data_IF_723970284156
#
_entry.id   IF_723970284156
#
_cell.length_a   1.000
_cell.length_b   1.000
_cell.length_c   1.000
_cell.angle_alpha   90.00
_cell.angle_beta   90.00
_cell.angle_gamma   90.00
#
_symmetry.space_group_name_H-M   'P 1'
#
loop_
_entity.id
_entity.type
_entity.pdbx_description
1 polymer ?
#
# COMPACT_ATOMS: atom_id res chain seq x y z
N UNK A 1 -14.67 -14.93 1.11
CA UNK A 1 -14.07 -13.46 1.70
C UNK A 1 -13.20 -13.16 0.45
N UNK A 2 -13.10 -11.37 0.27
CA UNK A 2 -12.00 -11.28 -0.90
C UNK A 2 -10.74 -11.63 -0.77
N UNK A 3 -9.22 -11.78 -1.22
CA UNK A 3 -8.39 -12.33 -0.97
C UNK A 3 -7.54 -11.21 -0.21
N UNK A 4 -6.90 -12.22 1.08
CA UNK A 4 -6.37 -11.20 2.02
C UNK A 4 -7.05 -10.75 3.19
N UNK A 5 -7.84 -10.57 2.56
CA UNK A 5 -9.27 -9.97 3.82
C UNK A 5 -9.32 -11.22 4.58
N UNK A 6 -9.17 -11.11 6.40
CA UNK A 6 -9.54 -12.15 7.22
C UNK A 6 -10.67 -11.29 8.47
N UNK A 7 -11.04 -12.11 9.40
CA UNK A 7 -12.30 -10.91 9.91
C UNK A 7 -11.51 -9.95 11.18
N UNK A 8 -10.34 -10.21 11.15
CA UNK A 8 -9.65 -9.23 11.84
C UNK A 8 -8.84 -7.64 11.11
N UNK A 9 -9.22 -8.05 10.23
CA UNK A 9 -8.79 -7.21 8.67
C UNK A 9 -9.97 -6.08 9.01
N UNK A 10 -9.48 -4.63 8.79
CA UNK A 10 -10.58 -3.85 8.36
C UNK A 10 -10.00 -2.38 6.78
N UNK A 11 -10.86 -2.01 6.66
CA UNK A 11 -10.47 -0.78 5.50
C UNK A 11 -11.95 0.42 5.84
N UNK A 12 -11.12 1.14 5.06
CA UNK A 12 -11.80 2.65 5.18
C UNK A 12 -12.01 2.75 3.62
N UNK A 13 -13.43 3.09 2.73
CA UNK A 13 -12.98 3.86 1.42
C UNK A 13 -13.94 5.28 1.30
N UNK A 14 -13.79 6.53 0.40
CA UNK A 14 -14.44 7.59 0.33
C UNK A 14 -15.47 7.40 -0.72
N UNK A 15 -15.28 6.52 -1.77
CA UNK A 15 -16.37 6.86 -2.85
C UNK A 15 -17.13 5.93 -3.10
N UNK A 16 -16.91 4.78 -4.05
CA UNK A 16 -18.11 3.69 -4.34
C UNK A 16 -17.38 2.58 -3.51
N UNK A 17 -18.56 1.92 -2.81
CA UNK A 17 -18.12 0.55 -1.92
C UNK A 17 -17.60 0.00 -2.71
N UNK A 18 -16.58 -1.31 -1.90
CA UNK A 18 -15.70 -2.00 -2.75
C UNK A 18 -16.86 -3.42 -3.28
N UNK A 19 -16.52 -4.12 -4.41
CA UNK A 19 -17.24 -4.98 -4.46
C UNK A 19 -17.76 -5.84 -3.78
N UNK A 20 -16.84 -5.76 -2.74
CA UNK A 20 -17.40 -7.12 -1.70
C UNK A 20 -17.88 -6.46 -0.55
N UNK A 21 -18.51 -5.49 -0.73
CA UNK A 21 -19.28 -4.72 0.26
C UNK A 21 -18.09 -4.33 1.99
N UNK A 22 -17.55 -4.60 2.08
CA UNK A 22 -16.50 -4.16 3.37
C UNK A 22 -15.99 -3.16 3.79
N UNK A 23 -15.79 -2.44 4.53
CA UNK A 23 -15.48 -0.92 5.02
C UNK A 23 -16.21 -0.08 5.56
N UNK A 24 -15.56 0.36 6.34
CA UNK A 24 -16.45 1.71 6.52
C UNK A 24 -16.31 2.67 5.88
N UNK A 25 -17.13 3.44 4.90
CA UNK A 25 -17.39 4.69 4.43
C UNK A 25 -17.16 5.98 5.50
N UNK A 26 -16.23 6.92 4.71
CA UNK A 26 -16.08 8.53 4.84
C UNK A 26 -16.60 8.99 3.79
N UNK A 27 -17.36 10.16 4.49
CA UNK A 27 -18.16 11.02 3.38
C UNK A 27 -17.62 12.36 2.60
N UNK A 28 -16.65 12.64 3.60
CA UNK A 28 -15.22 13.70 3.44
C UNK A 28 -14.31 13.56 3.20
N UNK A 29 -13.24 14.45 2.43
CA UNK A 29 -12.06 14.60 2.47
C UNK A 29 -11.60 13.96 4.04
N UNK A 30 -11.26 13.07 4.62
CA UNK A 30 -10.70 12.25 5.47
C UNK A 30 -9.25 13.21 6.21
N UNK A 31 -8.94 13.76 7.54
CA UNK A 31 -7.43 13.80 7.57
C UNK A 31 -7.10 12.45 8.08
N UNK A 32 -5.82 12.70 8.21
CA UNK A 32 -4.94 11.24 8.36
C UNK A 32 -5.23 10.21 9.51
N UNK A 33 -5.48 11.06 10.72
CA UNK A 33 -6.30 11.08 12.02
C UNK A 33 -7.67 10.17 11.60
N UNK A 34 -8.59 10.60 10.65
CA UNK A 34 -9.74 10.13 10.55
C UNK A 34 -9.56 8.84 10.10
N UNK A 35 -8.74 8.48 8.89
CA UNK A 35 -8.58 7.57 8.20
C UNK A 35 -7.71 6.50 8.28
N UNK A 36 -7.33 7.20 9.39
CA UNK A 36 -6.14 5.76 10.05
C UNK A 36 -7.09 5.11 11.12
N UNK A 37 -8.00 5.87 12.04
CA UNK A 37 -9.26 5.15 12.73
C UNK A 37 -10.16 4.48 11.65
N UNK A 38 -10.65 4.95 10.68
CA UNK A 38 -11.85 4.46 9.70
C UNK A 38 -11.35 3.31 9.14
N UNK A 39 -10.01 3.13 8.82
CA UNK A 39 -9.56 2.14 8.38
C UNK A 39 -8.89 0.75 9.68
N UNK A 40 -9.16 1.40 10.46
CA UNK A 40 -9.07 0.14 12.08
C UNK A 40 -7.66 0.21 11.87
N UNK A 41 -6.46 1.30 11.21
CA UNK A 41 -5.39 0.74 11.67
C UNK A 41 -4.31 1.41 12.78
N UNK A 42 -5.17 2.30 13.93
CA UNK A 42 -4.76 2.87 14.70
C UNK A 42 -3.99 2.44 15.97
N UNK A 43 -3.69 0.98 15.58
CA UNK A 43 -2.60 -0.24 16.28
C UNK A 43 -1.11 0.26 16.34
N UNK A 44 -0.51 0.07 17.42
CA UNK A 44 0.84 -0.13 17.00
C UNK A 44 1.81 -1.28 16.47
N UNK A 45 3.16 -1.32 16.39
CA UNK A 45 3.69 -2.16 16.08
C UNK A 45 4.77 -2.34 17.12
N UNK A 46 4.94 -3.73 17.82
CA UNK A 46 6.30 -3.70 19.10
C UNK A 46 7.03 -4.66 18.88
N UNK A 47 8.43 -4.41 19.15
CA UNK A 47 9.26 -5.56 19.26
C UNK A 47 9.41 -6.43 20.58
N UNK A 48 9.11 -7.62 20.96
CA UNK A 48 9.63 -8.49 22.06
C UNK A 48 10.48 -9.14 22.33
N UNK A 49 11.70 -9.73 23.20
CA UNK A 49 12.46 -10.67 23.27
C UNK A 49 12.04 -12.36 22.92
N UNK A 50 12.84 -12.77 22.03
CA UNK A 50 11.83 -14.26 21.90
C UNK A 50 12.88 -15.38 22.66
N UNK A 51 11.94 -16.25 23.46
CA UNK A 51 12.58 -17.28 24.08
C UNK A 51 12.45 -18.62 24.09
N UNK A 52 13.09 -19.81 23.73
CA UNK A 52 13.43 -20.95 24.07
C UNK A 52 13.37 -21.98 25.37
N UNK A 53 12.72 -22.84 25.67
CA UNK A 53 13.28 -23.56 26.66
C UNK A 53 14.37 -24.29 26.40
N UNK A 54 15.32 -24.40 27.17
CA UNK A 54 16.72 -25.32 27.60
C UNK A 54 16.65 -26.75 28.27
N UNK A 55 17.47 -27.70 28.10
CA UNK A 55 17.16 -28.72 28.66
C UNK A 55 16.10 -29.39 29.99
N UNK A 56 16.38 -28.11 30.51
CA UNK A 56 16.13 -27.96 32.29
C UNK A 56 14.46 -27.53 32.38
N UNK A 57 14.19 -26.74 31.00
CA UNK A 57 12.39 -26.45 30.75
C UNK A 57 12.58 -24.84 31.51
N UNK A 58 13.91 -24.19 31.68
CA UNK A 58 14.03 -22.70 31.57
C UNK A 58 14.35 -22.09 30.66
N UNK A 59 13.36 -20.80 30.23
CA UNK A 59 13.12 -20.01 29.35
C UNK A 59 14.41 -19.25 29.08
N UNK A 60 15.46 -19.22 27.99
CA UNK A 60 16.27 -18.76 27.61
C UNK A 60 16.07 -17.74 26.29
N UNK A 61 16.88 -16.60 26.63
CA UNK A 61 16.00 -15.56 25.78
C UNK A 61 16.89 -15.99 23.71
N UNK A 62 16.64 -15.65 23.11
CA UNK A 62 16.91 -16.10 21.61
C UNK A 62 17.95 -14.93 21.45
N UNK A 63 19.36 -14.83 21.11
CA UNK A 63 19.66 -13.73 20.72
C UNK A 63 19.71 -13.37 19.53
N UNK A 64 20.18 -12.06 19.16
CA UNK A 64 19.53 -11.33 18.25
C UNK A 64 18.14 -11.79 17.44
N UNK A 65 17.22 -12.02 18.09
CA UNK A 65 15.65 -12.16 17.43
C UNK A 65 15.04 -11.72 18.40
N UNK A 66 13.78 -10.89 18.00
CA UNK A 66 12.42 -10.26 17.97
C UNK A 66 11.34 -10.61 17.25
N UNK A 67 10.92 -10.85 18.52
CA UNK A 67 8.90 -11.05 17.55
C UNK A 67 8.68 -9.51 17.40
N UNK A 68 7.69 -9.94 16.00
CA UNK A 68 7.28 -8.39 15.71
C UNK A 68 5.73 -8.44 16.07
N UNK A 69 4.93 -7.87 16.72
CA UNK A 69 3.65 -7.90 17.29
C UNK A 69 2.80 -6.66 17.23
N UNK A 70 1.86 -6.59 17.08
CA UNK A 70 0.68 -6.04 16.96
C UNK A 70 0.19 -5.87 18.66
N UNK A 71 0.42 -4.92 18.75
CA UNK A 71 0.26 -4.80 20.46
C UNK A 71 -1.07 -5.03 20.77
N UNK A 72 -2.37 -4.17 20.12
CA UNK A 72 -3.59 -4.19 20.78
C UNK A 72 -4.37 -5.94 20.88
N UNK A 73 -3.31 -6.75 20.10
CA UNK A 73 -3.99 -8.25 20.05
C UNK A 73 -3.19 -9.08 20.03
N UNK A 74 -1.51 -8.60 20.42
CA UNK A 74 -0.25 -9.87 21.05
C UNK A 74 -0.13 -10.68 19.86
N UNK A 75 -1.09 -10.53 18.70
CA UNK A 75 -0.62 -11.30 17.68
C UNK A 75 0.97 -11.04 16.68
N UNK A 76 1.53 -12.01 17.06
CA UNK A 76 3.22 -12.35 16.39
C UNK A 76 3.09 -12.19 15.11
N UNK A 77 3.07 -11.22 13.95
CA UNK A 77 3.73 -11.16 12.69
C UNK A 77 4.68 -11.96 11.94
N UNK A 78 6.26 -11.81 12.94
CA UNK A 78 6.88 -12.72 12.49
C UNK A 78 8.22 -12.35 13.26
N UNK A 79 9.16 -13.41 12.96
CA UNK A 79 10.58 -13.26 14.40
C UNK A 79 11.52 -12.73 13.47
N UNK A 80 12.16 -11.72 13.58
CA UNK A 80 13.26 -10.70 13.07
C UNK A 80 14.13 -10.54 13.47
N UNK A 81 15.14 -10.47 12.75
CA UNK A 81 16.46 -9.70 13.76
C UNK A 81 16.07 -8.74 14.23
N UNK A 82 17.44 -8.42 15.25
CA UNK A 82 17.39 -7.12 16.01
C UNK A 82 17.86 -5.69 15.51
N UNK A 83 18.24 -5.89 14.04
CA UNK A 83 18.07 -4.56 13.20
C UNK A 83 17.10 -4.09 12.31
N UNK A 84 16.27 -5.43 12.72
CA UNK A 84 15.03 -4.84 11.85
C UNK A 84 14.16 -3.44 12.53
N UNK A 85 13.47 -2.89 11.62
CA UNK A 85 12.78 -1.61 12.75
C UNK A 85 10.82 -1.86 12.11
N UNK A 86 10.30 -2.10 12.30
CA UNK A 86 8.89 -1.53 12.43
C UNK A 86 8.65 -0.36 11.54
N UNK A 87 8.28 -0.26 10.53
CA UNK A 87 7.21 0.78 10.32
C UNK A 87 6.01 1.18 10.73
N UNK A 88 6.00 2.58 11.88
CA UNK A 88 4.28 2.22 12.49
C UNK A 88 3.33 2.65 11.31
N UNK A 89 1.91 2.28 11.52
CA UNK A 89 0.93 2.50 10.32
C UNK A 89 1.16 4.25 10.40
N UNK A 90 1.27 5.06 11.47
CA UNK A 90 1.25 6.46 11.62
C UNK A 90 2.05 7.56 10.76
N UNK A 91 3.44 6.58 10.85
CA UNK A 91 4.35 6.95 10.04
C UNK A 91 4.05 6.72 8.32
N UNK A 92 3.55 5.84 7.78
CA UNK A 92 2.99 5.21 6.12
C UNK A 92 1.89 6.94 6.54
N UNK A 93 1.00 7.09 7.07
CA UNK A 93 -0.05 7.99 7.32
C UNK A 93 0.88 9.67 7.25
N UNK A 94 1.42 10.22 7.80
CA UNK A 94 2.14 10.79 7.95
C UNK A 94 3.30 11.68 6.90
N UNK A 95 3.49 10.43 6.38
CA UNK A 95 4.75 10.82 5.14
C UNK A 95 3.73 11.34 3.86
N UNK A 96 2.47 11.29 3.80
CA UNK A 96 1.43 11.68 2.30
C UNK A 96 0.36 12.25 3.53
N UNK A 97 0.20 13.09 4.48
CA UNK A 97 -0.29 14.10 5.00
C UNK A 97 0.04 15.19 4.56
N UNK A 98 0.94 15.81 3.70
CA UNK A 98 1.96 16.78 3.61
C UNK A 98 0.85 17.46 2.30
N UNK A 99 0.46 15.88 1.43
CA UNK A 99 -0.31 16.30 -0.06
C UNK A 99 -1.42 16.69 0.19
N UNK A 100 -2.42 15.80 1.30
CA UNK A 100 -3.40 15.62 1.37
C UNK A 100 -4.04 16.86 1.92
N UNK A 101 -3.46 17.70 3.34
CA UNK A 101 -3.02 18.98 3.45
C UNK A 101 -3.37 20.04 2.72
N UNK A 102 -2.32 20.25 1.84
CA UNK A 102 -2.43 21.00 0.76
C UNK A 102 -3.46 20.60 -0.42
N UNK A 103 -4.64 20.19 0.03
CA UNK A 103 -5.71 20.02 -0.87
C UNK A 103 -5.44 18.85 -2.56
N UNK A 104 -4.29 19.04 -2.77
CA UNK A 104 -3.57 18.45 -3.83
C UNK A 104 -3.75 16.87 -3.77
N UNK A 105 -4.74 16.05 -2.96
CA UNK A 105 -5.00 14.50 -2.90
C UNK A 105 -5.86 14.42 -2.01
N UNK A 106 -6.36 13.28 -1.82
CA UNK A 106 -7.55 13.24 -0.82
C UNK A 106 -6.97 11.27 -0.44
N UNK A 107 -7.49 10.85 0.85
CA UNK A 107 -7.74 9.30 0.97
C UNK A 107 -8.56 9.03 -0.05
N UNK A 108 -8.34 7.63 -0.16
CA UNK A 108 -9.56 6.90 -0.96
C UNK A 108 -9.53 5.61 -0.09
N UNK A 109 -8.64 4.70 -0.30
CA UNK A 109 -8.90 3.61 0.62
C UNK A 109 -7.52 3.34 1.17
N UNK A 110 -7.98 2.54 2.57
CA UNK A 110 -7.11 2.22 3.48
C UNK A 110 -7.31 1.13 3.88
N UNK A 111 -6.46 0.24 4.15
CA UNK A 111 -6.90 -1.57 5.39
C UNK A 111 -5.40 -2.12 5.47
N UNK A 112 -5.91 -2.80 6.23
CA UNK A 112 -5.19 -4.36 6.52
C UNK A 112 -5.58 -5.30 5.61
N UNK A 113 -4.46 -6.32 5.41
CA UNK A 113 -4.29 -7.66 5.03
C UNK A 113 -4.07 -8.78 5.98
N UNK A 114 -4.66 -10.05 5.64
CA UNK A 114 -3.71 -11.21 6.64
C UNK A 114 -3.64 -10.73 7.95
N UNK A 115 -4.54 -10.19 8.71
CA UNK A 115 -4.99 -9.88 9.93
C UNK A 115 -3.99 -8.77 10.64
N UNK A 116 -3.44 -7.92 9.77
CA UNK A 116 -2.76 -6.73 9.74
C UNK A 116 -1.01 -6.34 9.45
N UNK A 117 -0.75 -8.21 8.82
CA UNK A 117 0.47 -8.25 8.23
C UNK A 117 1.29 -7.23 7.48
N UNK A 118 -0.09 -7.10 6.33
CA UNK A 118 0.08 -6.03 5.20
C UNK A 118 -0.85 -4.82 5.26
N UNK A 119 -0.25 -3.61 5.19
CA UNK A 119 -1.32 -2.26 4.94
C UNK A 119 -0.60 -1.83 3.88
N UNK A 120 -2.26 -1.09 3.40
CA UNK A 120 -2.10 0.00 2.30
C UNK A 120 -2.93 0.97 2.95
N UNK A 121 -2.39 1.96 2.04
CA UNK A 121 -2.93 3.32 2.02
C UNK A 121 -3.16 4.14 0.43
N UNK A 122 -4.24 4.63 0.07
CA UNK A 122 -4.70 4.66 -1.68
C UNK A 122 -4.94 6.01 -1.20
N UNK A 123 -4.28 7.05 -2.30
CA UNK A 123 -4.65 8.56 -2.03
C UNK A 123 -4.74 8.40 -3.78
N UNK A 124 -5.97 9.02 -3.34
CA UNK A 124 -6.48 9.54 -4.93
C UNK A 124 -6.06 11.36 -4.93
N UNK A 125 -5.15 11.23 -6.52
CA UNK A 125 -4.72 12.63 -7.16
C UNK A 125 -5.66 13.40 -7.62
N UNK A 126 -5.40 14.02 -7.89
CA UNK A 126 -6.48 15.39 -7.96
C UNK A 126 -7.00 15.41 -9.45
N UNK A 127 -5.92 15.27 -10.22
CA UNK A 127 -6.30 15.21 -11.91
C UNK A 127 -6.26 13.74 -12.68
N UNK A 128 -7.63 13.41 -13.20
CA UNK A 128 -8.17 12.47 -13.75
C UNK A 128 -7.48 12.41 -15.30
N UNK A 129 -7.16 11.37 -15.72
CA UNK A 129 -6.43 10.99 -17.13
C UNK A 129 -7.73 10.63 -18.36
N UNK A 130 -7.58 11.82 -19.23
CA UNK A 130 -8.21 11.18 -19.98
C UNK A 130 -7.60 10.58 -21.45
N UNK A 131 -7.79 9.56 -21.36
CA UNK A 131 -7.01 8.67 -22.84
C UNK A 131 -8.13 8.74 -24.10
N UNK A 132 -9.20 8.33 -24.02
CA UNK A 132 -10.06 8.99 -25.37
C UNK A 132 -11.37 9.44 -24.62
N UNK A 133 -12.27 10.23 -25.24
CA UNK A 133 -13.44 11.19 -24.89
C UNK A 133 -14.63 9.97 -24.12
N UNK A 134 -13.86 10.50 -23.00
CA UNK A 134 -15.37 9.22 -22.12
C UNK A 134 -14.36 8.07 -21.38
N UNK A 135 -13.47 7.78 -21.68
CA UNK A 135 -12.63 7.35 -20.87
C UNK A 135 -11.48 8.19 -20.25
N UNK A 136 -11.70 7.88 -18.24
CA UNK A 136 -10.94 8.58 -17.54
C UNK A 136 -10.49 7.48 -16.54
N UNK A 137 -8.72 7.42 -16.50
CA UNK A 137 -8.66 6.46 -15.65
C UNK A 137 -8.03 7.81 -14.45
N UNK A 138 -8.35 7.01 -12.98
CA UNK A 138 -7.69 8.17 -11.60
C UNK A 138 -6.45 7.33 -11.52
N UNK A 139 -5.79 8.56 -11.31
CA UNK A 139 -4.15 8.14 -10.49
C UNK A 139 -4.49 7.96 -9.47
N UNK A 140 -3.60 7.24 -8.92
CA UNK A 140 -3.61 6.99 -7.44
C UNK A 140 -1.96 6.90 -6.67
N UNK A 141 -1.67 7.57 -5.55
CA UNK A 141 -0.93 7.21 -5.29
C UNK A 141 -0.90 5.94 -4.01
N UNK A 142 0.04 4.64 -4.63
CA UNK A 142 0.28 3.63 -3.10
C UNK A 142 0.86 3.66 -2.26
N UNK A 143 0.45 3.91 -1.20
CA UNK A 143 1.86 3.42 0.09
C UNK A 143 1.28 2.15 0.63
N UNK A 144 2.30 0.85 0.71
CA UNK A 144 1.88 0.02 0.78
C UNK A 144 3.42 -0.41 2.14
N UNK A 145 2.75 -1.23 3.24
CA UNK A 145 3.52 -1.74 3.80
C UNK A 145 3.39 -3.28 4.79
N UNK A 146 4.56 -3.56 4.91
CA UNK A 146 4.42 -4.96 5.26
C UNK A 146 5.16 -4.89 6.85
N UNK A 147 4.10 -5.99 7.97
CA UNK A 147 5.05 -6.04 9.10
C UNK A 147 5.89 -7.18 9.37
N UNK A 148 5.25 -8.51 8.41
CA UNK A 148 5.89 -9.54 8.78
C UNK A 148 7.54 -9.62 7.76
N UNK A 149 8.21 -8.76 7.24
CA UNK A 149 9.06 -8.26 6.66
C UNK A 149 9.26 -9.25 5.36
N UNK A 150 7.66 -9.67 4.83
CA UNK A 150 7.78 -10.67 3.26
C UNK A 150 8.34 -9.10 2.15
N UNK A 151 7.68 -7.88 2.39
CA UNK A 151 8.32 -6.50 1.74
C UNK A 151 8.51 -5.30 2.42
N UNK A 152 9.52 -4.84 1.62
CA UNK A 152 9.49 -3.34 2.33
C UNK A 152 8.65 -2.15 1.84
N UNK A 153 8.25 -1.19 2.70
CA UNK A 153 7.64 0.02 2.45
C UNK A 153 7.86 0.32 1.04
N UNK A 154 7.05 0.62 0.59
CA UNK A 154 6.86 1.52 -1.12
C UNK A 154 5.71 2.56 -1.63
N UNK A 155 5.85 3.48 -1.90
CA UNK A 155 5.07 3.91 -2.35
C UNK A 155 5.36 4.60 -3.71
N UNK A 156 4.13 3.89 -4.26
CA UNK A 156 4.33 3.66 -5.93
C UNK A 156 2.80 4.43 -6.44
N UNK A 157 3.01 5.08 -8.38
CA UNK A 157 1.65 5.61 -8.69
C UNK A 157 1.34 4.13 -9.71
N UNK A 158 -0.02 4.40 -9.43
CA UNK A 158 -0.93 3.36 -9.73
C UNK A 158 -1.98 3.79 -10.16
N UNK A 159 -3.45 3.79 -11.28
CA UNK A 159 -4.29 3.55 -11.80
C UNK A 159 -5.33 2.34 -11.26
N UNK A 160 -4.33 1.52 -10.16
CA UNK A 160 -5.21 0.74 -9.82
C UNK A 160 -6.19 0.88 -8.27
N UNK A 161 -7.25 1.42 -8.31
CA UNK A 161 -7.86 0.89 -7.17
C UNK A 161 -7.48 -0.42 -6.39
N UNK A 162 -6.91 -0.20 -5.08
CA UNK A 162 -6.36 -1.24 -4.31
C UNK A 162 -7.85 -1.18 -2.74
N UNK A 163 -8.28 -2.55 -2.86
CA UNK A 163 -9.30 -2.99 -1.77
C UNK A 163 -8.98 -4.38 -1.40
N UNK A 164 -8.21 -5.23 -2.12
CA UNK A 164 -7.86 -6.47 -1.58
C UNK A 164 -6.63 -6.68 -2.41
N UNK A 165 -5.78 -8.19 -1.56
CA UNK A 165 -4.63 -8.63 -2.13
C UNK A 165 -4.74 -8.66 -3.64
N UNK A 166 -5.46 -9.42 -4.43
CA UNK A 166 -5.10 -9.19 -5.75
C UNK A 166 -5.36 -7.80 -6.42
N UNK A 167 -6.22 -6.84 -6.11
CA UNK A 167 -6.28 -5.31 -6.80
C UNK A 167 -4.61 -4.76 -6.23
N UNK A 168 -4.34 -5.77 -4.90
CA UNK A 168 -2.76 -4.82 -4.47
C UNK A 168 -1.97 -5.46 -5.04
N UNK A 169 -2.09 -6.66 -5.44
CA UNK A 169 -0.73 -7.52 -6.30
C UNK A 169 -0.89 -6.93 -7.41
N UNK A 170 -1.68 -6.73 -8.52
CA UNK A 170 -1.59 -5.91 -9.57
C UNK A 170 -1.06 -4.71 -9.52
N UNK A 171 -1.65 -4.03 -8.96
CA UNK A 171 -0.96 -2.22 -8.37
C UNK A 171 0.98 -2.08 -8.33
N UNK A 172 1.02 -2.89 -7.04
CA UNK A 172 2.78 -3.37 -7.77
C UNK A 172 3.50 -3.98 -8.69
N UNK A 173 2.58 -4.70 -9.49
CA UNK A 173 3.05 -5.27 -10.62
C UNK A 173 3.18 -4.50 -11.73
N UNK A 174 2.24 -3.75 -11.50
CA UNK A 174 1.98 -2.12 -13.08
C UNK A 174 3.37 -1.07 -12.42
N UNK A 175 3.50 -1.03 -11.41
CA UNK A 175 4.06 0.46 -11.33
C UNK A 175 5.14 -0.07 -11.19
N UNK A 176 5.26 1.49 -12.45
CA UNK A 176 6.79 1.76 -13.17
C UNK A 176 7.25 2.90 -12.02
N UNK A 177 8.58 2.56 -11.70
CA UNK A 177 9.06 3.66 -10.56
C UNK A 177 8.34 3.54 -8.74
N UNK A 178 9.14 4.29 -8.37
CA UNK A 178 8.24 4.56 -6.99
C UNK A 178 9.41 4.67 -5.97
N UNK A 179 9.03 4.77 -4.68
CA UNK A 179 9.84 4.96 -3.22
C UNK A 179 10.03 3.96 -2.72
N UNK A 180 10.99 3.15 -2.54
CA UNK A 180 11.42 1.55 -1.61
C UNK A 180 12.01 2.30 -0.40
N UNK A 181 11.75 1.32 0.65
CA UNK A 181 12.34 1.50 1.71
C UNK A 181 12.59 0.22 2.34
N UNK A 182 13.57 -0.07 2.79
CA UNK A 182 14.01 -1.07 4.09
C UNK A 182 13.67 -1.22 5.27
N UNK A 183 13.05 -1.92 6.42
CA UNK A 183 12.94 -1.74 7.39
C UNK A 183 14.18 -1.67 8.07
N UNK A 184 15.17 -0.91 8.31
CA UNK A 184 16.21 -0.28 8.82
C UNK A 184 16.30 1.12 10.03
N UNK A 185 17.49 1.19 10.50
CA UNK A 185 17.15 2.23 11.55
C UNK A 185 16.65 3.35 10.60
N UNK A 186 17.34 3.56 9.40
CA UNK A 186 17.02 4.85 8.89
C UNK A 186 15.31 4.96 7.81
N UNK A 187 14.69 4.27 8.20
CA UNK A 187 13.43 3.79 7.42
C UNK A 187 12.70 5.21 7.15
N UNK A 188 12.78 6.14 8.62
CA UNK A 188 12.19 7.59 8.79
C UNK A 188 12.63 8.29 8.05
N UNK A 189 14.15 8.70 7.89
CA UNK A 189 14.63 9.53 7.26
C UNK A 189 14.05 9.52 5.61
N UNK A 190 14.49 8.37 5.16
CA UNK A 190 13.88 7.46 4.01
C UNK A 190 12.62 7.99 3.71
N UNK A 191 11.36 7.94 4.08
CA UNK A 191 10.10 8.20 4.19
C UNK A 191 9.84 9.56 4.23
N UNK A 192 10.57 10.28 4.86
CA UNK A 192 10.79 12.10 4.70
C UNK A 192 11.61 12.37 3.06
N UNK A 193 12.33 11.68 2.65
CA UNK A 193 13.03 11.86 1.03
C UNK A 193 11.30 11.29 0.57
N UNK A 194 10.40 10.19 0.55
CA UNK A 194 9.89 10.39 -0.12
C UNK A 194 8.82 11.22 -0.70
N UNK A 195 8.53 12.24 -0.03
CA UNK A 195 8.44 13.80 -0.29
C UNK A 195 8.49 14.09 -1.69
N UNK A 196 9.78 13.85 -2.11
CA UNK A 196 10.34 14.01 -3.19
C UNK A 196 10.04 13.38 -4.48
N UNK A 197 9.38 12.03 -3.98
CA UNK A 197 8.42 11.52 -4.95
C UNK A 197 7.37 11.48 -5.53
N UNK A 198 6.64 12.86 -5.22
CA UNK A 198 5.63 13.42 -5.55
C UNK A 198 6.17 14.49 -6.70
N UNK A 199 7.05 15.13 -6.24
CA UNK A 199 7.19 15.95 -7.38
C UNK A 199 8.12 14.67 -8.86
N UNK A 200 7.56 13.46 -9.04
CA UNK A 200 7.75 12.50 -9.56
C UNK A 200 6.31 12.64 -10.56
N UNK A 201 5.45 12.48 -10.08
CA UNK A 201 3.93 12.50 -10.48
C UNK A 201 3.46 12.86 -11.60
N UNK A 202 4.37 14.03 -12.26
CA UNK A 202 4.48 14.92 -13.06
C UNK A 202 5.07 14.42 -14.27
N UNK A 203 5.83 13.89 -14.39
CA UNK A 203 7.13 13.31 -14.99
C UNK A 203 6.29 11.38 -15.17
N UNK A 204 5.61 10.98 -14.15
CA UNK A 204 4.98 10.25 -14.47
C UNK A 204 3.36 10.25 -15.49
N UNK A 205 2.88 11.36 -14.80
CA UNK A 205 1.91 11.47 -15.98
C UNK A 205 2.08 12.09 -17.43
N UNK A 206 2.88 12.61 -17.37
CA UNK A 206 3.53 12.94 -18.93
C UNK A 206 4.17 11.47 -19.60
N UNK A 207 4.79 10.54 -18.75
CA UNK A 207 5.26 8.78 -19.45
C UNK A 207 4.39 8.35 -19.46
N UNK A 208 2.99 8.02 -18.98
CA UNK A 208 2.09 7.28 -18.92
C UNK A 208 0.85 8.15 -20.16
N UNK A 209 0.81 9.57 -20.27
CA UNK A 209 0.08 10.33 -21.35
C UNK A 209 0.58 9.87 -22.37
N UNK A 210 2.04 9.38 -22.77
CA UNK A 210 2.81 9.22 -23.91
C UNK A 210 2.52 7.60 -24.55
N UNK A 211 2.63 6.70 -23.79
CA UNK A 211 2.52 5.59 -23.90
C UNK A 211 0.99 4.76 -24.05
N UNK A 212 0.02 6.14 -23.41
CA UNK A 212 -1.52 5.81 -23.93
C UNK A 212 -1.59 6.40 -25.26
N UNK A 213 -1.01 7.41 -25.28
CA UNK A 213 -1.10 8.17 -26.77
C UNK A 213 -0.73 7.07 -28.21
N UNK A 214 0.82 6.41 -27.36
CA UNK A 214 0.80 5.41 -28.14
C UNK A 214 -0.08 4.19 -28.80
N UNK A 215 -0.54 3.95 -27.59
CA UNK A 215 -1.32 3.11 -27.62
C UNK A 215 -2.46 3.19 -28.43
N UNK A 216 -3.17 4.67 -28.39
CA UNK A 216 -4.68 4.28 -29.16
C UNK A 216 -3.70 4.53 -30.34
N UNK A 217 -3.31 5.42 -30.70
CA UNK A 217 -3.03 5.74 -31.96
C UNK A 217 -2.18 4.73 -32.73
N UNK A 218 -2.18 3.23 -32.43
CA UNK A 218 -1.11 2.15 -32.23
C UNK A 218 -2.57 1.22 -33.22
N UNK A 219 -2.63 0.99 -34.81
CA UNK A 219 -3.01 0.75 -35.70
C UNK A 219 -2.85 -0.87 -35.60
N UNK A 220 -3.29 -1.73 -35.35
CA UNK A 220 -2.90 -3.38 -35.35
C UNK A 220 -3.47 -3.60 -36.72
N UNK A 221 -3.15 -4.76 -37.79
CA UNK A 221 -3.21 -5.05 -38.47
C UNK A 221 -4.10 -6.46 -38.02
N UNK A 222 -4.99 -6.90 -39.10
CA UNK A 222 -6.24 -7.93 -38.64
C UNK A 222 -5.25 -9.22 -38.22
N UNK A 223 -4.09 -9.16 -38.82
CA UNK A 223 -3.34 -10.53 -38.28
C UNK A 223 -2.70 -9.64 -37.28
N UNK A 224 -2.04 -8.85 -36.67
CA UNK A 224 -1.42 -9.03 -35.38
C UNK A 224 -2.38 -8.88 -34.24
N UNK A 225 -3.78 -8.68 -34.66
CA UNK A 225 -5.06 -8.68 -33.72
C UNK A 225 -5.23 -10.09 -33.76
N UNK A 226 -5.15 -11.21 -34.09
CA UNK A 226 -5.23 -12.02 -34.16
C UNK A 226 -4.26 -12.89 -33.18
N UNK A 227 -2.52 -12.54 -33.79
CA UNK A 227 -1.68 -13.44 -32.83
C UNK A 227 -1.47 -12.56 -31.43
N UNK A 228 -2.05 -11.66 -31.22
CA UNK A 228 -2.62 -11.18 -30.12
C UNK A 228 -3.81 -11.63 -29.17
N UNK A 229 -4.65 -11.94 -29.61
CA UNK A 229 -5.75 -12.49 -29.35
C UNK A 229 -5.63 -14.24 -28.82
N UNK A 230 -4.59 -15.29 -29.83
CA UNK A 230 -4.02 -16.13 -29.44
C UNK A 230 -3.08 -16.28 -28.21
N UNK A 231 -2.40 -15.31 -27.97
CA UNK A 231 -1.17 -15.26 -26.68
C UNK A 231 -2.32 -14.91 -25.39
N UNK A 232 -3.63 -14.20 -25.65
CA UNK A 232 -4.19 -13.36 -24.13
C UNK A 232 -4.98 -14.62 -23.96
N UNK A 233 -5.56 -15.45 -25.11
CA UNK A 233 -6.51 -16.48 -24.48
C UNK A 233 -6.54 -17.92 -24.96
#
# INVERSE_FOLDING_TARGET
MPAGLTERDSMMYTDKIPWHGLGTKLDNPATASEAIVAAGLDWAVVQRPVYTPNQAGHLVEIPNRLAVIREDTDETFAIMSAGYMPSQNWDAFGATDALVAQGAAVYHTAGSLFGGRKIWLLIKLPDDIEIIKGDVIQPYLLLYNSHDGSQALRMVLTPIRVVCDNTLSVALNQATGGFYAKHTRNIMSRVAEAREVLGLADAYYTMFNRQIDQLVNSRLTALQTQDYLQRVY
#
